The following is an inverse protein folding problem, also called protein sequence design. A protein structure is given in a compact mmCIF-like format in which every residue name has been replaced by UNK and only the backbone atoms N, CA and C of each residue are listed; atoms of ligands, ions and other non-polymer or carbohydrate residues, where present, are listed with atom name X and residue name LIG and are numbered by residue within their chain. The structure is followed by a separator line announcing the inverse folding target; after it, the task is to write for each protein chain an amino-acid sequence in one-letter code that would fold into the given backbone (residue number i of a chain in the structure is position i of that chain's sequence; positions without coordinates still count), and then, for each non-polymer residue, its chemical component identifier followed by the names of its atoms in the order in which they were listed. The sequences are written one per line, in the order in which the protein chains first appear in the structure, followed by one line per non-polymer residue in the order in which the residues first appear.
data_IF_220746329530
#
_entry.id   IF_220746329530
#
_cell.length_a   1.000
_cell.length_b   1.000
_cell.length_c   1.000
_cell.angle_alpha   90.00
_cell.angle_beta   90.00
_cell.angle_gamma   90.00
#
_symmetry.space_group_name_H-M   'P 1'
#
loop_
_entity.id
_entity.type
_entity.pdbx_description
1 polymer ?
#
# COMPACT_ATOMS: atom_id res chain seq x y z
N UNK A 1 -12.83 6.87 -0.39
CA UNK A 1 -11.95 6.51 0.16
C UNK A 1 -10.70 7.39 0.96
N UNK A 2 -12.02 8.22 2.05
CA UNK A 2 -11.05 9.08 2.32
C UNK A 2 -10.09 8.90 3.38
N UNK A 3 -8.95 8.59 3.20
CA UNK A 3 -7.61 8.25 4.51
C UNK A 3 -8.12 9.50 5.64
N UNK A 4 -7.96 9.38 7.15
CA UNK A 4 -7.53 10.47 8.41
C UNK A 4 -6.07 10.66 8.18
N UNK A 5 -5.99 12.06 8.23
CA UNK A 5 -4.75 12.04 7.56
C UNK A 5 -3.14 11.91 9.19
N UNK A 6 -4.28 11.40 10.16
CA UNK A 6 -3.76 10.57 11.26
C UNK A 6 -2.87 9.66 10.84
N UNK A 7 -3.04 8.33 10.19
CA UNK A 7 -3.17 7.15 9.90
C UNK A 7 -2.02 6.80 8.64
N UNK A 8 -2.19 8.27 7.38
CA UNK A 8 -1.64 8.62 6.32
C UNK A 8 -0.03 8.21 6.73
N UNK A 9 0.96 7.42 5.78
CA UNK A 9 2.76 7.64 5.50
C UNK A 9 2.64 8.90 5.36
N UNK A 10 1.89 9.28 4.02
CA UNK A 10 2.59 10.60 3.55
C UNK A 10 2.10 11.81 4.63
N UNK A 11 1.37 11.90 5.45
CA UNK A 11 1.14 12.63 6.75
C UNK A 11 1.87 12.60 7.46
N UNK A 12 2.77 11.00 7.85
CA UNK A 12 3.69 11.07 9.20
C UNK A 12 5.02 11.96 8.29
N UNK A 13 5.51 10.90 6.85
CA UNK A 13 6.50 12.00 6.77
C UNK A 13 6.35 13.25 5.89
N UNK A 14 5.42 13.86 6.33
CA UNK A 14 5.27 15.64 5.59
C UNK A 14 5.79 16.46 6.24
N UNK A 15 6.83 17.06 5.94
CA UNK A 15 7.69 17.80 7.17
C UNK A 15 7.96 19.19 6.32
N UNK A 16 8.11 20.36 6.74
CA UNK A 16 8.54 21.78 6.27
C UNK A 16 9.24 21.76 5.66
N UNK A 17 9.21 22.92 4.34
CA UNK A 17 10.34 23.06 3.38
C UNK A 17 12.08 23.31 3.79
N UNK A 18 11.64 23.64 5.47
CA UNK A 18 12.98 23.65 6.09
C UNK A 18 13.58 22.09 6.92
N UNK A 19 12.58 21.24 6.35
CA UNK A 19 13.25 20.07 6.87
C UNK A 19 13.10 20.41 8.23
N UNK A 20 12.70 21.05 9.38
CA UNK A 20 13.60 21.23 11.07
C UNK A 20 11.71 20.64 11.54
N UNK A 21 10.53 20.71 11.05
CA UNK A 21 9.10 20.37 11.84
C UNK A 21 8.49 19.51 10.98
N UNK A 22 7.36 19.52 11.70
CA UNK A 22 6.49 18.69 11.09
C UNK A 22 5.11 19.84 10.27
N UNK A 23 5.22 19.26 9.00
CA UNK A 23 3.98 20.02 8.35
C UNK A 23 2.98 20.58 8.91
N UNK A 24 2.28 21.60 8.74
CA UNK A 24 1.55 22.75 9.39
C UNK A 24 1.97 23.09 10.76
N UNK A 25 2.79 22.96 11.26
CA UNK A 25 3.31 23.02 12.67
C UNK A 25 5.41 24.38 12.10
N UNK A 26 4.98 24.53 11.69
CA UNK A 26 6.33 25.02 11.38
C UNK A 26 6.85 26.80 11.99
N UNK A 27 7.72 26.59 12.08
CA UNK A 27 8.36 28.47 13.37
C UNK A 27 9.24 28.60 11.80
N UNK A 28 9.60 28.46 10.65
CA UNK A 28 10.44 29.15 9.86
C UNK A 28 10.13 30.25 9.37
N UNK A 29 10.74 31.30 8.54
CA UNK A 29 10.21 32.52 8.05
C UNK A 29 9.12 32.06 6.45
N UNK A 30 8.63 30.88 6.02
CA UNK A 30 7.76 30.04 5.05
C UNK A 30 6.13 29.99 6.07
N UNK A 31 6.27 30.08 7.08
CA UNK A 31 5.52 29.59 8.22
C UNK A 31 3.95 30.28 8.14
N UNK A 32 4.10 31.32 7.46
CA UNK A 32 2.54 32.05 7.20
C UNK A 32 2.00 31.31 6.12
N UNK A 33 3.09 30.46 5.19
CA UNK A 33 2.29 30.15 3.72
C UNK A 33 2.13 28.27 4.00
N UNK A 34 3.24 27.52 4.55
CA UNK A 34 3.37 26.58 5.04
C UNK A 34 2.52 26.05 5.73
N UNK A 35 2.04 26.69 6.88
CA UNK A 35 0.85 26.12 7.77
C UNK A 35 -0.35 26.61 6.89
N UNK A 36 -0.21 26.93 6.11
CA UNK A 36 -1.98 27.10 5.65
C UNK A 36 -2.40 25.48 5.14
N UNK A 37 -3.78 25.57 5.62
CA UNK A 37 -4.10 24.16 4.74
C UNK A 37 -4.65 24.64 3.42
N UNK A 38 -4.33 23.50 2.61
CA UNK A 38 -4.59 23.81 0.97
C UNK A 38 -5.96 23.37 0.71
N UNK A 39 -6.69 23.80 -0.37
CA UNK A 39 -8.10 22.97 -0.55
C UNK A 39 -7.87 21.70 -0.92
N UNK A 40 -8.96 20.86 -1.38
CA UNK A 40 -8.87 19.43 -1.09
C UNK A 40 -8.95 18.94 -2.87
N UNK A 41 -9.12 19.76 -3.50
CA UNK A 41 -9.32 19.77 -5.21
C UNK A 41 -7.35 19.32 -5.32
N UNK A 42 -6.87 20.49 -4.64
CA UNK A 42 -5.16 20.86 -5.18
C UNK A 42 -4.43 20.36 -4.70
N UNK A 43 -4.70 19.69 -3.24
CA UNK A 43 -3.74 19.31 -1.88
C UNK A 43 -3.40 17.59 -2.00
N UNK A 44 -2.14 17.04 -1.77
CA UNK A 44 -1.45 16.01 -1.59
C UNK A 44 -3.03 15.19 -1.12
N UNK A 45 -2.33 13.36 -1.00
CA UNK A 45 -3.65 12.50 -0.73
C UNK A 45 -3.26 12.77 0.63
N UNK A 46 -2.73 13.26 2.01
CA UNK A 46 -2.72 13.59 3.55
C UNK A 46 -3.21 14.96 2.94
N UNK A 47 -3.33 15.95 2.41
CA UNK A 47 -4.18 17.58 2.96
C UNK A 47 -3.13 18.49 3.28
N UNK A 48 -1.93 18.04 3.45
CA UNK A 48 -0.92 19.14 4.13
C UNK A 48 -0.46 19.89 3.42
N UNK A 49 -0.31 19.44 1.98
CA UNK A 49 0.82 20.22 0.98
C UNK A 49 0.08 20.41 -0.12
N UNK A 50 0.22 21.23 -1.42
CA UNK A 50 -0.34 21.09 -2.56
C UNK A 50 0.26 20.06 -3.19
N UNK A 51 -0.36 18.86 -4.12
CA UNK A 51 -0.11 17.93 -4.76
C UNK A 51 1.41 18.23 -5.71
N UNK A 52 1.63 19.22 -6.25
CA UNK A 52 2.76 19.50 -6.55
C UNK A 52 4.21 19.84 -5.99
N UNK A 53 3.62 20.27 -4.50
CA UNK A 53 4.88 20.86 -3.83
C UNK A 53 5.14 19.49 -2.50
N UNK A 54 4.41 18.46 -2.72
CA UNK A 54 4.57 17.12 -1.93
C UNK A 54 5.81 16.57 -1.54
N UNK A 55 6.26 16.91 -0.24
CA UNK A 55 7.94 16.16 0.11
C UNK A 55 7.36 15.30 0.47
N UNK A 56 6.99 14.32 0.75
CA UNK A 56 6.84 13.18 1.37
C UNK A 56 7.27 11.95 1.20
N UNK A 57 7.60 12.17 0.11
CA UNK A 57 8.83 10.94 -0.60
C UNK A 57 7.84 9.74 -1.58
N UNK A 58 6.67 9.44 -1.27
CA UNK A 58 5.49 8.86 -1.81
C UNK A 58 5.05 9.17 -2.92
N UNK A 59 5.23 8.44 -3.81
CA UNK A 59 5.37 8.50 -5.25
C UNK A 59 3.50 8.50 -5.20
N UNK A 60 3.15 9.46 -6.51
CA UNK A 60 1.56 9.53 -7.07
C UNK A 60 0.38 9.15 -5.66
N UNK A 61 0.23 10.33 -5.03
CA UNK A 61 -1.52 10.60 -4.70
C UNK A 61 -2.22 9.73 -3.43
N UNK A 62 -1.91 8.66 -3.43
CA UNK A 62 -1.95 7.46 -3.04
C UNK A 62 -1.61 7.52 -1.24
N UNK A 63 -2.74 7.90 -0.82
CA UNK A 63 -2.61 7.28 1.00
C UNK A 63 -2.35 6.30 1.07
N UNK A 64 -1.30 5.51 1.17
CA UNK A 64 -0.96 4.33 1.99
C UNK A 64 -0.88 4.73 3.20
N UNK A 65 -1.50 3.08 3.93
CA UNK A 65 -1.61 3.30 5.16
C UNK A 65 -0.46 2.44 5.85
N UNK A 66 0.51 3.21 6.73
CA UNK A 66 1.61 2.19 7.55
C UNK A 66 1.04 0.58 8.16
N UNK A 67 0.96 -0.41 7.30
CA UNK A 67 0.59 -1.49 7.72
C UNK A 67 -0.60 -1.92 6.98
N UNK A 68 -1.23 -1.37 5.76
CA UNK A 68 -1.56 -1.49 4.55
C UNK A 68 -0.80 -2.49 3.77
N UNK A 69 -0.61 -3.60 4.28
CA UNK A 69 -0.25 -4.90 3.38
C UNK A 69 -1.67 -5.23 3.10
N UNK A 70 -1.95 -5.09 1.60
CA UNK A 70 -3.42 -5.64 0.64
C UNK A 70 -3.87 -6.47 1.78
N UNK A 71 -4.53 -6.73 2.38
CA UNK A 71 -5.34 -8.02 3.00
C UNK A 71 -5.94 -8.65 1.98
N UNK A 72 -6.07 -8.25 0.73
CA UNK A 72 -6.79 -8.97 -0.24
C UNK A 72 -5.62 -9.59 -1.14
N UNK A 73 -4.66 -10.55 -0.34
CA UNK A 73 -3.87 -11.36 -1.27
C UNK A 73 -4.06 -12.06 -2.33
N UNK A 74 -5.23 -12.32 -2.26
CA UNK A 74 -6.26 -12.74 -3.69
C UNK A 74 -5.83 -12.06 -4.38
N UNK A 75 -6.33 -10.72 -4.45
CA UNK A 75 -6.65 -9.65 -5.28
C UNK A 75 -4.97 -9.26 -6.37
N UNK A 76 -3.97 -9.24 -5.08
CA UNK A 76 -2.62 -9.02 -5.97
C UNK A 76 -2.27 -10.09 -6.86
N UNK A 77 -2.53 -11.85 -5.92
CA UNK A 77 -2.36 -13.10 -6.99
C UNK A 77 -3.02 -12.67 -8.06
N UNK A 78 -4.32 -12.46 -8.26
CA UNK A 78 -5.30 -12.55 -9.18
C UNK A 78 -5.03 -11.26 -10.33
N UNK A 79 -4.34 -10.45 -10.18
CA UNK A 79 -3.58 -9.21 -10.95
C UNK A 79 -2.50 -9.65 -11.86
N UNK A 80 -1.64 -10.55 -11.23
CA UNK A 80 -0.62 -11.69 -11.28
C UNK A 80 -0.66 -12.12 -12.43
N UNK A 81 -2.05 -13.29 -11.91
CA UNK A 81 -2.27 -13.58 -13.21
C UNK A 81 -2.32 -13.67 -14.33
N UNK A 82 -2.68 -12.24 -14.64
CA UNK A 82 -3.33 -11.75 -15.73
C UNK A 82 -1.87 -11.41 -16.61
N UNK A 83 -0.91 -11.17 -15.85
CA UNK A 83 0.62 -11.36 -17.04
C UNK A 83 1.17 -12.46 -17.41
N UNK A 84 0.23 -13.63 -16.81
CA UNK A 84 0.75 -14.76 -17.54
C UNK A 84 -0.06 -15.49 -18.54
N UNK A 85 0.98 -15.81 -19.32
CA UNK A 85 0.20 -16.40 -20.91
C UNK A 85 -0.91 -16.91 -20.39
N UNK A 86 -1.88 -16.62 -21.48
CA UNK A 86 -3.49 -17.11 -21.12
C UNK A 86 -3.42 -19.06 -21.26
N UNK A 87 -2.96 -19.35 -21.95
CA UNK A 87 -3.33 -20.70 -21.50
C UNK A 87 -2.54 -21.74 -20.29
N UNK A 88 -2.16 -20.51 -19.66
CA UNK A 88 -1.46 -21.11 -17.92
C UNK A 88 -2.53 -20.36 -16.94
N UNK A 89 -3.26 -19.45 -17.48
CA UNK A 89 -4.04 -18.59 -16.54
C UNK A 89 -4.67 -19.08 -15.62
N UNK A 90 -5.63 -20.35 -16.02
CA UNK A 90 -6.40 -21.15 -15.19
C UNK A 90 -5.84 -22.29 -14.28
N UNK A 91 -4.20 -22.65 -14.54
CA UNK A 91 -3.68 -23.68 -13.40
C UNK A 91 -3.30 -22.45 -12.28
N UNK A 92 -2.64 -21.12 -12.57
CA UNK A 92 -3.12 -20.19 -11.58
C UNK A 92 -3.65 -19.82 -10.72
N UNK A 93 -4.86 -19.77 -11.14
CA UNK A 93 -6.33 -19.38 -10.87
C UNK A 93 -6.76 -20.19 -9.78
N UNK A 94 -7.00 -21.65 -10.01
CA UNK A 94 -6.81 -22.66 -9.42
C UNK A 94 -6.15 -22.76 -8.37
N UNK A 95 -4.83 -22.57 -8.39
CA UNK A 95 -4.16 -22.89 -7.15
C UNK A 95 -4.12 -21.88 -5.94
N UNK A 96 -4.30 -20.65 -6.84
CA UNK A 96 -4.24 -19.46 -5.88
C UNK A 96 -5.77 -19.51 -5.17
N UNK A 97 -6.60 -20.14 -5.45
CA UNK A 97 -7.95 -20.53 -4.82
C UNK A 97 -7.78 -21.61 -4.08
N UNK A 98 -7.21 -22.60 -4.05
CA UNK A 98 -7.39 -23.62 -3.52
C UNK A 98 -6.33 -23.36 -2.17
N UNK A 99 -4.89 -22.77 -2.68
CA UNK A 99 -4.22 -21.80 -1.26
C UNK A 99 -4.67 -21.24 -0.32
N UNK A 100 -5.90 -20.18 -0.69
CA UNK A 100 -6.56 -19.29 -0.07
C UNK A 100 -7.54 -19.85 1.14
N UNK A 101 -7.87 -21.20 -0.02
CA UNK A 101 -8.93 -22.31 0.24
C UNK A 101 -8.62 -22.90 1.59
N UNK A 102 -7.64 -23.44 1.89
CA UNK A 102 -6.70 -24.19 2.76
C UNK A 102 -6.85 -24.00 4.06
N UNK A 103 -6.99 -22.31 4.14
CA UNK A 103 -7.07 -21.67 5.46
C UNK A 103 -8.20 -20.51 5.93
N UNK A 104 -9.49 -21.13 5.19
CA UNK A 104 -10.78 -20.41 5.40
C UNK A 104 -11.49 -20.67 6.64
N UNK A 105 -10.86 -21.85 7.72
CA UNK A 105 -11.52 -21.93 8.87
C UNK A 105 -10.70 -21.37 9.98
N UNK A 106 -9.84 -20.77 9.39
CA UNK A 106 -8.83 -20.13 10.79
C UNK A 106 -9.26 -19.25 11.74
N UNK A 107 -9.81 -19.49 12.97
CA UNK A 107 -9.87 -18.54 13.87
C UNK A 107 -9.44 -16.95 13.46
N UNK A 108 -9.52 -15.89 13.71
CA UNK A 108 -9.40 -14.88 13.51
C UNK A 108 -8.41 -14.20 14.68
N UNK A 109 -8.74 -14.93 15.90
CA UNK A 109 -8.22 -14.77 17.17
C UNK A 109 -6.42 -15.67 17.24
N UNK A 110 -6.00 -16.23 16.00
CA UNK A 110 -5.04 -17.38 15.85
C UNK A 110 -3.66 -16.44 15.40
N UNK A 111 -3.34 -14.86 16.04
CA UNK A 111 -2.78 -13.94 15.31
C UNK A 111 -1.18 -14.66 14.87
N UNK A 112 -0.53 -15.49 15.32
CA UNK A 112 0.58 -15.98 15.30
C UNK A 112 0.73 -16.76 14.02
N UNK A 113 -0.19 -17.66 13.60
CA UNK A 113 -0.66 -18.52 12.59
C UNK A 113 -1.22 -17.55 11.32
N UNK A 114 -1.77 -16.36 11.28
CA UNK A 114 -2.27 -15.63 10.36
C UNK A 114 -1.03 -14.82 9.98
N UNK A 115 -0.33 -14.05 10.77
CA UNK A 115 0.98 -13.27 10.35
C UNK A 115 2.24 -14.67 9.45
N UNK A 116 2.27 -15.45 10.25
CA UNK A 116 2.98 -16.65 9.81
C UNK A 116 2.36 -17.02 7.72
N UNK A 117 1.12 -17.04 8.21
CA UNK A 117 0.36 -17.08 6.69
C UNK A 117 0.26 -16.42 5.64
N UNK A 118 1.08 -15.08 6.35
CA UNK A 118 0.55 -13.25 5.81
C UNK A 118 1.81 -13.81 5.02
N UNK A 119 3.23 -14.00 6.01
CA UNK A 119 5.00 -13.85 5.42
C UNK A 119 5.00 -15.13 4.27
N UNK A 120 4.46 -15.92 4.87
CA UNK A 120 4.53 -17.45 3.51
C UNK A 120 3.98 -16.76 2.27
N UNK A 121 2.47 -16.52 2.61
CA UNK A 121 2.04 -15.51 1.00
C UNK A 121 2.79 -15.02 0.12
N UNK A 122 3.45 -13.78 0.99
CA UNK A 122 4.38 -12.90 0.37
C UNK A 122 5.23 -13.55 -0.24
N UNK A 123 6.19 -14.19 0.27
CA UNK A 123 7.03 -14.63 -0.08
C UNK A 123 7.13 -15.90 -1.16
N UNK A 124 5.66 -16.38 -1.47
CA UNK A 124 5.39 -17.06 -2.37
C UNK A 124 4.77 -16.10 -3.74
N UNK A 125 4.21 -15.26 -3.41
CA UNK A 125 3.75 -14.32 -4.16
C UNK A 125 5.11 -13.95 -4.98
N UNK A 126 5.95 -13.34 -4.65
CA UNK A 126 7.26 -12.52 -5.12
C UNK A 126 8.14 -13.58 -6.31
N UNK A 127 8.21 -14.44 -5.19
CA UNK A 127 8.72 -16.00 -5.80
C UNK A 127 8.00 -15.96 -7.52
N UNK A 128 6.54 -16.21 -7.24
CA UNK A 128 6.18 -16.03 -8.77
C UNK A 128 5.54 -15.19 -9.52
N UNK A 129 5.90 -14.00 -9.08
CA UNK A 129 5.46 -13.06 -9.81
C UNK A 129 6.95 -12.90 -10.95
N UNK A 130 7.92 -13.64 -10.88
CA UNK A 130 9.29 -13.61 -11.85
C UNK A 130 8.33 -14.11 -13.09
N UNK A 131 8.75 -13.41 -14.35
CA UNK A 131 8.27 -13.23 -15.35
C UNK A 131 9.06 -14.85 -16.30
N UNK A 132 9.91 -15.28 -15.36
CA UNK A 132 10.84 -16.44 -16.08
C UNK A 132 9.66 -17.79 -15.79
N UNK A 133 8.97 -17.81 -14.79
CA UNK A 133 8.08 -18.76 -13.81
C UNK A 133 6.51 -19.02 -14.87
N UNK A 134 6.31 -19.55 -16.16
CA UNK A 134 5.41 -19.06 -16.90
C UNK A 134 3.97 -20.42 -16.70
N UNK A 135 4.62 -21.23 -15.62
CA UNK A 135 3.23 -22.48 -15.78
C UNK A 135 3.57 -22.56 -13.77
N UNK A 136 2.29 -23.37 -13.61
CA UNK A 136 2.30 -23.98 -12.45
C UNK A 136 1.71 -25.76 -12.49
N UNK A 137 2.26 -26.49 -12.03
CA UNK A 137 1.20 -27.70 -11.53
C UNK A 137 0.50 -27.97 -10.41
#
# INVERSE_FOLDING_TARGET
MACAAAECVCAKRSTCSCGKQAALHCNCEKSAVENAVPPSDSSCACGKRLKNLCNCGVADNACQREGETDFTGTMSCMRAVKTKPIENQEHWRAYVREEFGKHRKLPKKSFSVIEHLIRVGHRRYEMYSNPNIKDIH
#
